data_IF_148376871181
#
_entry.id   IF_148376871181
#
_cell.length_a   1.000
_cell.length_b   1.000
_cell.length_c   1.000
_cell.angle_alpha   90.00
_cell.angle_beta   90.00
_cell.angle_gamma   90.00
#
_symmetry.space_group_name_H-M   'P 1'
#
loop_
_entity.id
_entity.type
_entity.pdbx_description
1 polymer ?
#
# COMPACT_ATOMS: atom_id res chain seq x y z
N UNK A 1 4.69 0.38 24.05
CA UNK A 1 4.30 -0.71 23.17
C UNK A 1 5.37 -0.37 22.18
N UNK A 2 5.61 -1.12 21.26
CA UNK A 2 7.03 -1.19 20.31
C UNK A 2 6.15 -1.05 18.72
N UNK A 3 6.40 0.40 18.45
CA UNK A 3 5.63 0.96 17.04
C UNK A 3 5.93 -0.12 15.77
N UNK A 4 5.07 -0.60 15.25
CA UNK A 4 4.97 -1.94 13.94
C UNK A 4 5.05 -0.92 13.03
N UNK A 5 5.58 -0.80 12.02
CA UNK A 5 5.07 -0.70 10.58
C UNK A 5 5.26 -1.77 9.47
N UNK A 6 4.36 -2.27 8.92
CA UNK A 6 4.25 -3.12 7.77
C UNK A 6 4.68 -2.52 6.23
N UNK A 7 5.79 -2.86 5.62
CA UNK A 7 5.68 -2.78 4.50
C UNK A 7 5.05 -3.71 3.55
N UNK A 8 4.24 -3.40 1.99
CA UNK A 8 4.00 -3.97 1.42
C UNK A 8 4.19 -3.57 -0.08
N UNK A 9 4.92 -4.50 -0.89
CA UNK A 9 5.71 -3.76 -2.35
C UNK A 9 4.59 -3.89 -2.93
N UNK A 10 4.57 -2.75 -4.38
CA UNK A 10 3.96 -2.88 -5.47
C UNK A 10 3.86 -4.54 -6.62
N UNK A 11 3.06 -4.09 -7.66
CA UNK A 11 3.04 -5.26 -8.32
C UNK A 11 4.77 -6.05 -8.93
N UNK A 12 4.89 -7.01 -9.11
CA UNK A 12 5.61 -8.05 -9.42
C UNK A 12 7.16 -7.29 -8.41
N UNK A 13 7.28 -6.49 -7.81
CA UNK A 13 7.87 -6.03 -6.45
C UNK A 13 8.31 -7.12 -5.61
N UNK A 14 9.52 -6.69 -4.35
CA UNK A 14 9.42 -7.44 -3.80
C UNK A 14 10.41 -6.12 -2.43
N UNK A 15 10.01 -6.18 -1.48
CA UNK A 15 10.75 -5.86 -0.25
C UNK A 15 12.54 -5.70 -0.35
N UNK A 16 12.77 -6.58 -0.94
CA UNK A 16 14.58 -6.31 -1.24
C UNK A 16 15.12 -5.48 -2.22
N UNK A 17 13.70 -4.65 -2.73
CA UNK A 17 14.30 -4.17 -3.58
C UNK A 17 14.88 -2.56 -2.68
N UNK A 18 16.12 -1.74 -2.96
CA UNK A 18 16.75 -0.59 -2.38
C UNK A 18 15.63 0.31 -1.64
N UNK A 19 14.71 0.79 -2.84
CA UNK A 19 13.35 1.89 -1.94
C UNK A 19 12.91 1.12 -0.54
N UNK A 20 12.63 -0.06 -0.20
CA UNK A 20 12.03 -0.59 0.68
C UNK A 20 12.79 -0.71 1.89
N UNK A 21 13.93 -1.22 1.71
CA UNK A 21 15.19 -1.27 2.30
C UNK A 21 15.73 0.12 3.15
N UNK A 22 15.87 1.05 2.40
CA UNK A 22 15.75 2.71 2.68
C UNK A 22 14.61 3.09 3.63
N UNK A 23 13.31 2.79 3.16
CA UNK A 23 12.24 2.84 3.67
C UNK A 23 12.74 2.29 5.50
N UNK A 24 12.94 0.84 5.58
CA UNK A 24 13.17 -0.24 6.42
C UNK A 24 13.76 0.81 7.67
N UNK A 25 15.00 1.40 7.12
CA UNK A 25 16.00 2.37 8.19
C UNK A 25 15.29 3.28 8.87
N UNK A 26 15.00 4.05 7.69
CA UNK A 26 14.54 5.38 7.76
C UNK A 26 13.07 5.23 9.51
N UNK A 27 12.37 4.28 8.73
CA UNK A 27 11.33 3.53 10.11
C UNK A 27 12.12 3.48 11.08
N UNK A 28 12.72 2.23 11.24
CA UNK A 28 13.40 2.12 12.69
C UNK A 28 14.80 3.00 13.20
N UNK A 29 15.18 4.07 12.39
CA UNK A 29 15.85 5.24 13.33
C UNK A 29 14.72 6.19 13.67
N UNK A 30 13.07 6.35 13.59
CA UNK A 30 11.78 6.50 14.50
C UNK A 30 11.43 5.52 15.91
N UNK A 31 12.07 4.56 15.46
CA UNK A 31 11.56 3.52 17.04
C UNK A 31 10.78 2.57 16.15
N UNK A 32 10.44 2.11 14.97
CA UNK A 32 9.73 1.42 14.03
C UNK A 32 10.29 -0.03 14.17
N UNK A 33 9.63 -1.01 14.41
CA UNK A 33 9.88 -2.33 14.11
C UNK A 33 9.16 -2.45 12.87
N UNK A 34 9.81 -2.98 11.42
CA UNK A 34 9.46 -3.05 10.11
C UNK A 34 9.36 -4.65 9.80
N UNK A 35 7.82 -5.22 9.28
CA UNK A 35 7.58 -6.20 8.91
C UNK A 35 7.46 -5.97 7.52
N UNK A 36 8.49 -6.69 7.01
CA UNK A 36 7.96 -7.03 5.31
C UNK A 36 6.68 -8.10 4.98
N UNK A 37 5.94 -7.65 4.43
CA UNK A 37 4.82 -8.46 3.58
C UNK A 37 4.81 -8.61 1.88
N UNK A 38 5.82 -9.41 1.31
CA UNK A 38 5.80 -9.51 -0.18
C UNK A 38 4.84 -10.46 -0.13
N UNK A 39 3.93 -10.00 -1.31
CA UNK A 39 2.69 -11.00 -2.18
C UNK A 39 3.16 -11.62 -2.94
N UNK A 40 2.99 -13.36 -2.84
CA UNK A 40 2.50 -14.02 -4.10
C UNK A 40 1.98 -14.09 -5.03
N UNK A 41 2.18 -13.15 -5.87
CA UNK A 41 1.27 -12.86 -7.34
C UNK A 41 0.40 -14.35 -7.61
N UNK A 42 0.80 -15.31 -7.57
CA UNK A 42 -0.05 -16.38 -8.13
C UNK A 42 -0.79 -16.95 -7.33
N UNK A 43 -0.73 -16.54 -6.12
CA UNK A 43 -2.19 -16.62 -5.25
C UNK A 43 -3.26 -15.40 -5.36
N UNK A 44 -4.49 -15.98 -4.51
CA UNK A 44 -5.57 -14.56 -4.71
C UNK A 44 -4.71 -13.87 -3.51
N UNK A 45 -4.96 -12.36 -3.56
CA UNK A 45 -4.86 -11.40 -2.25
C UNK A 45 -5.10 -11.63 -1.21
N UNK A 46 -7.03 -12.11 -1.35
CA UNK A 46 -7.47 -12.35 -0.07
C UNK A 46 -7.36 -13.62 0.63
N UNK A 47 -6.26 -14.48 0.31
CA UNK A 47 -6.08 -15.19 1.26
C UNK A 47 -4.57 -14.92 1.93
N UNK A 48 -3.95 -13.95 1.68
CA UNK A 48 -2.69 -13.15 1.91
C UNK A 48 -2.59 -12.33 2.75
N UNK A 49 -4.17 -12.06 3.42
CA UNK A 49 -4.82 -11.25 4.59
C UNK A 49 -3.70 -11.70 5.53
N UNK A 50 -3.20 -10.29 6.24
CA UNK A 50 -2.94 -11.06 7.96
C UNK A 50 -3.15 -9.81 8.74
N UNK A 51 -3.28 -10.45 10.18
CA UNK A 51 -3.63 -9.80 11.20
C UNK A 51 -2.87 -8.11 11.45
N UNK A 52 -2.68 -7.51 12.19
CA UNK A 52 -2.12 -6.21 12.14
C UNK A 52 -2.41 -5.85 14.16
N UNK A 53 -2.14 -5.23 14.75
CA UNK A 53 -1.89 -4.21 16.50
C UNK A 53 -2.52 -3.44 15.90
N UNK A 54 -3.36 -2.93 16.41
CA UNK A 54 -4.19 -1.60 16.73
C UNK A 54 -3.35 -0.44 16.64
N UNK A 55 -2.02 -0.20 16.71
CA UNK A 55 -1.32 0.56 16.99
C UNK A 55 -0.42 0.70 15.67
N UNK A 56 -0.25 -0.15 14.89
CA UNK A 56 0.21 -0.33 13.46
C UNK A 56 0.36 0.81 12.65
N UNK A 57 0.79 0.79 11.84
CA UNK A 57 1.10 1.18 10.65
C UNK A 57 0.99 0.35 9.40
N UNK A 58 0.22 0.41 8.13
CA UNK A 58 0.57 -0.29 7.52
C UNK A 58 0.83 0.51 5.88
N UNK A 59 1.74 0.25 5.16
CA UNK A 59 1.84 1.13 4.28
C UNK A 59 1.88 0.36 3.06
N UNK A 60 0.92 0.60 2.15
CA UNK A 60 1.20 -0.61 0.35
C UNK A 60 1.57 0.67 -0.49
N UNK A 61 2.71 -0.24 -1.69
CA UNK A 61 2.55 1.03 -2.64
C UNK A 61 1.90 0.43 -3.86
N UNK A 62 1.16 1.10 -4.78
CA UNK A 62 1.15 0.66 -6.13
C UNK A 62 -0.20 -0.36 -5.76
N UNK A 63 -0.09 -2.06 -6.53
CA UNK A 63 -1.17 -2.94 -5.92
C UNK A 63 -0.71 -3.47 -4.34
N UNK A 64 0.56 -3.09 -4.00
CA UNK A 64 0.40 -3.51 -2.77
C UNK A 64 -0.40 -2.78 -1.85
N UNK A 65 -0.74 -1.27 -2.14
CA UNK A 65 -1.92 -0.92 -1.44
C UNK A 65 -2.86 -2.15 -1.54
N UNK A 66 -3.16 -2.40 -2.21
CA UNK A 66 -4.93 -3.22 -2.19
C UNK A 66 -4.47 -4.35 -0.89
N UNK A 67 -3.50 -4.80 -0.99
CA UNK A 67 -3.31 -6.01 0.10
C UNK A 67 -3.08 -5.15 1.53
N UNK A 68 -3.23 -3.92 1.50
CA UNK A 68 -2.87 -3.01 2.64
C UNK A 68 -4.50 -2.62 3.26
N UNK A 69 -5.01 -2.31 2.46
CA UNK A 69 -6.58 -1.99 2.47
C UNK A 69 -7.44 -3.32 2.88
N UNK A 70 -6.90 -4.78 2.19
CA UNK A 70 -7.50 -5.76 3.25
C UNK A 70 -6.84 -6.45 4.46
N UNK A 71 -6.47 -6.04 4.84
CA UNK A 71 -5.30 -6.20 6.16
C UNK A 71 -6.41 -5.05 6.92
N UNK A 72 -6.40 -3.63 6.74
CA UNK A 72 -7.06 -2.81 7.24
C UNK A 72 -8.41 -3.02 7.62
N UNK A 73 -8.93 -3.51 6.35
CA UNK A 73 -10.44 -4.08 6.45
C UNK A 73 -11.01 -5.02 7.57
N UNK A 74 -9.93 -5.66 7.52
CA UNK A 74 -10.50 -7.21 8.71
C UNK A 74 -9.71 -6.00 9.99
N UNK A 75 -9.03 -5.39 10.57
CA UNK A 75 -7.91 -5.26 11.69
C UNK A 75 -7.99 -4.24 11.81
N UNK A 76 -7.79 -3.17 12.93
CA UNK A 76 -7.92 -1.93 13.20
C UNK A 76 -6.59 -1.44 13.30
N UNK A 77 -6.15 -0.63 12.72
CA UNK A 77 -4.61 0.07 12.85
C UNK A 77 -4.50 1.65 12.75
N UNK A 78 -3.47 2.11 13.61
CA UNK A 78 -3.59 3.64 13.59
C UNK A 78 -3.08 4.29 12.44
N UNK A 79 -2.83 3.86 11.33
CA UNK A 79 -2.22 4.46 10.02
C UNK A 79 -2.24 3.76 9.04
N UNK A 80 -2.96 3.63 8.31
CA UNK A 80 -2.94 3.22 6.06
C UNK A 80 -2.31 4.48 5.56
N UNK A 81 -1.00 3.80 4.79
CA UNK A 81 -0.76 4.11 3.69
C UNK A 81 -0.77 4.07 2.78
N UNK A 82 -1.74 4.68 1.69
CA UNK A 82 -1.87 3.87 0.45
C UNK A 82 -1.04 4.93 -0.29
N UNK A 83 -0.33 4.34 -1.00
CA UNK A 83 1.05 5.06 -2.05
C UNK A 83 0.75 4.82 -3.69
N UNK A 84 0.27 5.67 -4.55
CA UNK A 84 0.34 5.56 -5.75
C UNK A 84 -1.17 4.40 -6.65
N UNK A 85 -1.72 4.17 -5.54
CA UNK A 85 -2.77 3.58 -5.60
C UNK A 85 -3.75 3.55 -4.98
N UNK A 86 -5.41 4.38 -5.31
CA UNK A 86 -6.70 4.30 -4.27
C UNK A 86 -7.19 3.08 -4.83
N UNK A 87 -7.60 2.03 -3.69
CA UNK A 87 -7.71 0.60 -4.90
C UNK A 87 -9.67 0.79 -4.64
N UNK A 88 -10.43 1.23 -4.08
CA UNK A 88 -11.66 1.38 -4.67
C UNK A 88 -12.02 2.45 -5.94
N UNK A 89 -11.47 3.40 -6.02
CA UNK A 89 -11.59 4.43 -7.48
C UNK A 89 -11.26 3.23 -8.86
N UNK A 90 -10.06 2.24 -8.22
CA UNK A 90 -9.09 1.77 -9.52
C UNK A 90 -10.43 0.67 -10.30
N UNK A 91 -11.13 0.39 -9.21
CA UNK A 91 -12.11 -0.92 -9.91
C UNK A 91 -13.61 -0.19 -10.29
N UNK A 92 -14.29 0.78 -9.57
CA UNK A 92 -15.15 1.57 -10.07
C UNK A 92 -14.99 2.25 -11.49
N UNK A 93 -13.54 2.94 -11.58
CA UNK A 93 -13.38 3.25 -13.51
C UNK A 93 -13.12 1.86 -14.51
N UNK A 94 -13.88 1.96 -15.41
CA UNK A 94 -13.86 0.95 -16.41
C UNK A 94 -12.93 0.89 -17.10
N UNK A 95 -12.17 1.96 -17.45
CA UNK A 95 -10.35 2.12 -18.09
C UNK A 95 -9.68 1.46 -17.18
N UNK A 96 -8.94 1.90 -15.97
CA UNK A 96 -8.10 1.30 -14.90
C UNK A 96 -8.57 0.01 -14.53
N UNK A 97 -9.75 -0.27 -14.42
CA UNK A 97 -10.20 -1.83 -14.30
C UNK A 97 -9.97 -2.61 -15.58
N UNK A 98 -10.29 -2.15 -16.87
CA UNK A 98 -9.62 -2.93 -18.02
C UNK A 98 -7.58 -2.96 -18.00
N UNK A 99 -7.64 -1.35 -17.82
CA UNK A 99 -5.93 -2.04 -17.50
C UNK A 99 -5.45 -2.72 -16.22
N UNK A 100 -5.79 -3.38 -15.35
CA UNK A 100 -5.77 -3.99 -14.52
C UNK A 100 -5.70 -5.70 -14.76
N UNK A 101 -7.04 -5.79 -15.65
CA UNK A 101 -6.94 -7.49 -16.11
C UNK A 101 -6.29 -7.76 -16.51
N UNK A 102 -5.69 -6.64 -18.04
CA UNK A 102 -4.31 -6.52 -18.53
C UNK A 102 -2.97 -7.17 -17.82
N UNK A 103 -2.42 -6.40 -17.17
CA UNK A 103 -1.41 -6.36 -16.13
C UNK A 103 -1.52 -7.96 -15.14
N UNK A 104 -2.95 -7.87 -14.28
CA UNK A 104 -2.48 -9.13 -13.64
C UNK A 104 -4.08 -10.16 -13.89
N UNK A 105 -4.22 -10.10 -14.54
CA UNK A 105 -5.31 -10.98 -15.06
C UNK A 105 -6.60 -11.00 -14.19
N UNK A 106 -7.82 -11.61 -15.34
CA UNK A 106 -9.18 -11.80 -14.82
C UNK A 106 -9.45 -12.14 -13.06
N UNK A 107 -8.77 -13.49 -13.19
CA UNK A 107 -8.62 -13.92 -11.68
C UNK A 107 -8.18 -13.40 -10.74
N UNK A 108 -7.22 -12.17 -10.59
CA UNK A 108 -6.57 -11.53 -9.67
C UNK A 108 -7.77 -10.47 -9.47
N UNK A 109 -8.41 -9.77 -10.62
CA UNK A 109 -9.04 -8.59 -10.27
C UNK A 109 -10.53 -9.28 -9.55
N UNK A 110 -10.73 -10.17 -9.97
CA UNK A 110 -12.27 -11.27 -9.66
C UNK A 110 -12.39 -11.13 -8.10
N UNK A 111 -10.87 -11.95 -7.66
CA UNK A 111 -10.49 -12.00 -6.00
C UNK A 111 -10.83 -10.53 -5.57
N UNK A 112 -10.17 -9.84 -5.93
CA UNK A 112 -10.04 -8.24 -4.98
C UNK A 112 -11.31 -7.82 -4.86
N UNK A 113 -12.08 -7.46 -6.47
CA UNK A 113 -13.59 -7.16 -6.13
C UNK A 113 -14.39 -7.67 -5.44
N UNK A 114 -14.39 -8.91 -5.06
CA UNK A 114 -15.53 -9.98 -4.44
C UNK A 114 -15.01 -9.67 -2.92
N UNK A 115 -13.60 -9.03 -2.75
CA UNK A 115 -13.33 -9.34 -1.15
C UNK A 115 -13.08 -7.66 -0.58
N UNK A 116 -12.98 -6.75 -1.34
CA UNK A 116 -12.60 -5.64 -1.26
C UNK A 116 -14.00 -4.59 -0.81
N UNK A 117 -14.19 -3.90 0.78
CA UNK A 117 -15.05 -3.54 1.15
C UNK A 117 -14.65 -1.83 0.95
N UNK A 118 -15.49 -1.02 0.91
CA UNK A 118 -15.71 0.57 0.90
C UNK A 118 -14.96 0.94 2.00
N UNK A 119 -15.13 0.62 3.19
CA UNK A 119 -14.59 1.09 4.21
C UNK A 119 -13.79 0.14 4.76
N UNK A 120 -12.62 0.66 5.63
CA UNK A 120 -11.33 0.17 6.45
C UNK A 120 -11.62 0.33 7.68
N UNK A 121 -10.69 -0.56 8.73
CA UNK A 121 -10.93 0.53 10.12
C UNK A 121 -9.89 0.92 10.62
N UNK A 122 -8.83 1.11 9.99
CA UNK A 122 -7.68 2.62 10.16
C UNK A 122 -8.14 3.59 10.68
N UNK A 123 -7.85 3.62 11.96
CA UNK A 123 -7.98 5.30 12.69
C UNK A 123 -7.75 6.70 11.74
N UNK A 124 -6.49 6.81 11.16
CA UNK A 124 -6.50 7.22 10.12
C UNK A 124 -5.61 7.27 8.55
N UNK A 125 -6.20 7.45 7.61
CA UNK A 125 -5.88 6.70 6.48
C UNK A 125 -4.80 7.70 5.61
N UNK A 126 -3.88 7.75 4.91
CA UNK A 126 -3.06 8.83 4.07
C UNK A 126 -2.92 8.45 2.48
N UNK A 127 -3.41 8.93 1.94
CA UNK A 127 -3.32 8.48 0.16
C UNK A 127 -2.23 9.81 -0.24
N UNK A 128 -1.10 9.07 -1.27
CA UNK A 128 0.28 9.55 -1.76
C UNK A 128 0.18 9.36 -2.76
N UNK A 129 0.78 10.67 -3.67
CA UNK A 129 1.02 10.09 -5.06
C UNK A 129 2.27 10.59 -5.54
N UNK A 130 3.11 10.22 -6.65
CA UNK A 130 3.54 11.23 -7.58
C UNK A 130 3.03 12.40 -7.73
N UNK A 131 3.48 13.70 -7.64
CA UNK A 131 2.76 14.88 -8.65
C UNK A 131 2.68 14.98 -10.10
N UNK A 132 3.51 14.03 -10.55
CA UNK A 132 3.45 13.35 -12.16
C UNK A 132 2.60 12.19 -12.34
N UNK A 133 2.00 11.57 -11.62
CA UNK A 133 0.57 10.53 -11.96
C UNK A 133 -0.84 11.56 -12.19
N UNK A 134 -1.08 12.69 -11.96
CA UNK A 134 -1.92 13.61 -12.49
C UNK A 134 -3.26 12.95 -11.18
N UNK A 135 -2.97 12.74 -10.01
CA UNK A 135 -3.69 11.89 -9.44
C UNK A 135 -4.28 13.05 -7.68
N UNK A 136 -5.14 12.88 -7.66
CA UNK A 136 -5.44 13.82 -6.40
C UNK A 136 -5.10 12.68 -4.86
N UNK A 137 -4.65 13.32 -4.48
CA UNK A 137 -4.07 12.44 -2.72
C UNK A 137 -4.30 13.73 -1.59
N UNK A 138 -3.82 13.38 -0.59
CA UNK A 138 -3.93 13.99 0.44
C UNK A 138 -2.50 14.43 0.44
N UNK A 139 -1.51 13.59 0.16
CA UNK A 139 -0.17 14.24 -0.37
C UNK A 139 0.53 13.96 -1.51
N UNK A 140 1.04 15.02 -2.09
CA UNK A 140 1.57 15.11 -3.53
C UNK A 140 3.44 15.21 -3.39
N UNK A 141 3.90 13.88 -3.54
CA UNK A 141 5.31 13.74 -3.75
C UNK A 141 5.59 14.41 -4.98
N UNK A 142 6.88 15.72 -4.49
CA UNK A 142 7.26 16.55 -5.56
C UNK A 142 8.14 15.55 -6.56
N UNK A 143 8.44 16.27 -7.91
CA UNK A 143 8.92 15.82 -8.71
C UNK A 143 9.12 13.96 -8.76
N UNK A 144 7.81 13.03 -8.64
CA UNK A 144 7.85 12.24 -8.64
C UNK A 144 6.33 11.37 -9.26
N UNK A 145 7.20 10.11 -10.24
CA UNK A 145 6.07 9.43 -10.83
C UNK A 145 5.60 8.03 -10.37
N UNK A 146 5.34 7.45 -10.83
CA UNK A 146 4.87 5.91 -9.77
C UNK A 146 6.05 4.96 -9.32
N UNK A 147 6.74 5.80 -8.92
CA UNK A 147 7.85 5.26 -8.40
C UNK A 147 8.04 5.41 -6.96
N UNK A 148 8.71 4.57 -6.07
CA UNK A 148 9.28 4.97 -4.40
C UNK A 148 10.18 5.24 -4.49
N UNK A 149 10.57 6.84 -4.64
CA UNK A 149 11.92 7.24 -4.51
C UNK A 149 12.14 7.56 -3.51
N UNK A 150 13.53 8.49 -3.27
CA UNK A 150 13.80 9.07 -2.00
C UNK A 150 12.95 9.95 -1.45
N UNK A 151 11.94 10.93 -2.16
CA UNK A 151 11.13 12.07 -1.56
C UNK A 151 9.74 11.39 -1.35
N UNK A 152 9.26 9.88 -1.69
CA UNK A 152 8.33 9.46 -1.19
C UNK A 152 8.64 9.04 0.18
N UNK A 153 9.88 8.38 0.26
CA UNK A 153 10.27 7.76 1.50
C UNK A 153 10.43 8.63 2.39
N UNK A 154 10.77 10.10 2.11
CA UNK A 154 11.13 11.34 3.03
C UNK A 154 9.70 11.32 3.86
N UNK A 155 8.69 11.76 2.57
CA UNK A 155 7.35 11.63 3.19
C UNK A 155 6.27 10.84 3.89
N UNK A 156 6.62 9.50 3.38
CA UNK A 156 6.31 9.05 4.81
C UNK A 156 6.99 8.53 5.96
N UNK A 157 8.25 8.92 6.04
CA UNK A 157 8.74 9.16 7.36
C UNK A 157 8.00 10.61 8.02
N UNK A 158 7.81 11.29 7.29
CA UNK A 158 7.33 12.28 8.66
C UNK A 158 6.37 12.18 9.14
N UNK A 159 5.40 10.55 8.38
CA UNK A 159 4.04 10.39 9.00
C UNK A 159 4.02 9.30 10.50
N UNK A 160 5.47 8.91 10.52
CA UNK A 160 5.89 7.55 11.46
C UNK A 160 6.55 8.32 12.88
#
# INVERSE_FOLDING_TARGET
MKKILYIIPGWTETTRRRPYQLLRKEAQKNGYEVIFKNIDWKKPLSSQVFSTPEDAVIFGFSLGAILAWLAAQQNPCRLLILASMTPHYSFTDSKIKKALIEITGIRFVNDVIKHLESKNKAKKQTMMYGDLEDEKADILVKNTEHELTNNYIKAITKLL
#
